data_IF_291079835663
#
_entry.id   IF_291079835663
#
_cell.length_a   1.000
_cell.length_b   1.000
_cell.length_c   1.000
_cell.angle_alpha   90.00
_cell.angle_beta   90.00
_cell.angle_gamma   90.00
#
_symmetry.space_group_name_H-M   'P 1'
#
loop_
_entity.id
_entity.type
_entity.pdbx_description
1 polymer ?
#
# COMPACT_ATOMS: atom_id res chain seq x y z
N UNK A 1 24.39 56.25 45.46
CA UNK A 1 24.06 55.25 46.84
C UNK A 1 22.56 54.79 46.57
N UNK A 2 22.30 53.81 45.95
CA UNK A 2 20.83 53.45 46.59
C UNK A 2 20.91 51.96 46.66
N UNK A 3 20.46 51.29 47.55
CA UNK A 3 20.56 49.92 48.09
C UNK A 3 19.13 49.53 47.80
N UNK A 4 19.47 47.98 47.18
CA UNK A 4 18.51 46.84 46.64
C UNK A 4 17.33 47.09 47.52
N UNK A 5 16.61 46.44 47.38
CA UNK A 5 15.18 45.96 47.69
C UNK A 5 14.57 44.73 46.84
N UNK A 6 14.97 43.69 47.40
CA UNK A 6 14.19 42.70 46.41
C UNK A 6 12.86 42.48 47.19
N UNK A 7 12.00 42.22 46.48
CA UNK A 7 10.61 40.86 47.33
C UNK A 7 9.96 40.30 45.95
N UNK A 8 10.21 39.29 46.86
CA UNK A 8 9.68 37.55 46.49
C UNK A 8 8.50 37.49 47.04
N UNK A 9 7.66 37.40 46.14
CA UNK A 9 6.41 36.73 46.89
C UNK A 9 5.41 36.36 45.68
N UNK A 10 5.72 34.85 45.15
CA UNK A 10 4.36 33.88 44.40
C UNK A 10 3.28 34.00 44.07
N UNK A 11 3.24 32.88 42.88
CA UNK A 11 2.09 33.61 41.80
C UNK A 11 0.40 32.92 41.44
N UNK A 12 -0.24 33.75 41.36
CA UNK A 12 -1.60 33.41 41.41
C UNK A 12 -1.82 33.91 39.86
N UNK A 13 -1.60 33.08 38.86
CA UNK A 13 -2.21 33.40 37.02
C UNK A 13 -2.30 31.64 36.54
N UNK A 14 -3.06 30.83 37.36
CA UNK A 14 -3.50 30.13 36.61
C UNK A 14 -5.19 29.77 36.80
N UNK A 15 -5.66 30.72 36.47
CA UNK A 15 -7.03 30.07 35.83
C UNK A 15 -6.77 30.92 34.68
N UNK A 16 -8.16 29.89 33.26
CA UNK A 16 -7.93 30.34 32.38
C UNK A 16 -6.82 30.39 30.88
N UNK A 17 -7.33 28.83 30.81
CA UNK A 17 -6.72 27.68 29.75
C UNK A 17 -6.75 26.51 29.74
N UNK A 18 -7.46 25.71 30.23
CA UNK A 18 -8.25 24.41 30.59
C UNK A 18 -8.92 23.97 29.33
N UNK A 19 -9.70 24.48 28.21
CA UNK A 19 -10.79 23.89 27.52
C UNK A 19 -10.41 23.81 25.88
N UNK A 20 -9.17 23.77 25.37
CA UNK A 20 -8.76 23.72 24.10
C UNK A 20 -8.16 22.42 23.70
N UNK A 21 -7.90 21.06 24.36
CA UNK A 21 -7.47 20.19 24.02
C UNK A 21 -7.50 18.92 23.75
N UNK A 22 -8.88 18.60 23.37
CA UNK A 22 -9.56 17.56 23.68
C UNK A 22 -10.23 17.18 22.39
N UNK A 23 -9.60 17.62 21.22
CA UNK A 23 -9.62 17.20 19.84
C UNK A 23 -9.15 15.99 19.91
N UNK A 24 -9.44 15.28 20.45
CA UNK A 24 -8.35 13.92 20.09
C UNK A 24 -8.91 12.97 18.62
N UNK A 25 -8.48 13.19 17.32
CA UNK A 25 -8.63 13.12 16.12
C UNK A 25 -9.16 11.47 16.64
N UNK A 26 -10.28 11.37 15.82
CA UNK A 26 -10.74 9.49 15.47
C UNK A 26 -9.80 9.20 14.90
N UNK A 27 -9.02 8.56 14.67
CA UNK A 27 -8.04 7.71 14.03
C UNK A 27 -9.39 6.35 13.67
N UNK A 28 -9.47 7.08 12.47
CA UNK A 28 -10.55 5.97 11.76
C UNK A 28 -9.65 4.80 11.75
N UNK A 29 -9.65 3.76 12.46
CA UNK A 29 -8.89 2.26 12.32
C UNK A 29 -9.52 1.29 11.43
N UNK A 30 -8.95 2.01 10.34
CA UNK A 30 -9.26 0.95 8.91
C UNK A 30 -8.99 -0.79 9.41
N UNK A 31 -9.93 -1.79 9.94
CA UNK A 31 -10.16 -2.79 10.14
C UNK A 31 -9.79 -3.88 8.75
N UNK A 32 -9.02 -3.94 8.46
CA UNK A 32 -8.56 -4.96 7.20
C UNK A 32 -8.71 -6.33 7.55
N UNK A 33 -9.64 -6.87 8.47
CA UNK A 33 -9.84 -8.59 8.81
C UNK A 33 -10.50 -9.00 7.26
N UNK A 34 -10.94 -8.52 6.74
CA UNK A 34 -11.65 -8.80 5.44
C UNK A 34 -10.12 -9.88 5.19
N UNK A 35 -8.95 -9.43 4.63
CA UNK A 35 -8.20 -9.38 4.14
C UNK A 35 -7.66 -11.26 5.03
N UNK A 36 -7.34 -11.49 5.98
CA UNK A 36 -7.29 -12.33 6.73
C UNK A 36 -7.49 -13.93 5.99
N UNK A 37 -8.97 -13.93 5.32
CA UNK A 37 -9.12 -15.42 4.96
C UNK A 37 -9.51 -15.06 3.52
N UNK A 38 -8.12 -14.63 2.92
CA UNK A 38 -7.63 -14.21 1.13
C UNK A 38 -6.67 -15.19 1.38
N UNK A 39 -6.48 -15.32 -0.02
CA UNK A 39 -4.82 -15.69 -0.85
C UNK A 39 -3.67 -14.85 0.05
N UNK A 40 -4.07 -13.63 -0.05
CA UNK A 40 -2.70 -12.74 0.17
C UNK A 40 -2.32 -12.94 1.40
N UNK A 41 -3.14 -13.54 2.90
CA UNK A 41 -2.94 -13.75 3.76
C UNK A 41 -1.53 -14.64 4.29
N UNK A 42 -1.21 -15.71 3.71
CA UNK A 42 -0.46 -16.92 3.08
C UNK A 42 1.29 -16.17 2.47
N UNK A 43 1.34 -15.54 2.25
CA UNK A 43 2.18 -14.54 1.26
C UNK A 43 3.24 -14.25 2.52
N UNK A 44 4.34 -15.23 2.15
CA UNK A 44 5.60 -14.50 2.66
C UNK A 44 5.94 -13.05 2.21
N UNK A 45 7.14 -12.72 2.79
CA UNK A 45 8.14 -11.17 2.43
C UNK A 45 8.75 -12.24 0.78
N UNK A 46 9.06 -13.09 0.90
CA UNK A 46 9.50 -13.78 -0.51
C UNK A 46 8.63 -14.13 -1.57
N UNK A 47 7.69 -14.15 -1.06
CA UNK A 47 6.45 -14.95 -1.94
C UNK A 47 6.24 -13.37 -2.52
N UNK A 48 5.72 -12.03 -1.51
CA UNK A 48 5.93 -11.31 -2.51
C UNK A 48 6.82 -9.89 -3.31
N UNK A 49 7.46 -10.39 -2.96
CA UNK A 49 8.52 -10.01 -3.81
C UNK A 49 9.16 -10.88 -5.09
N UNK A 50 8.97 -11.77 -4.97
CA UNK A 50 8.40 -12.95 -6.40
C UNK A 50 7.75 -12.82 -7.15
N UNK A 51 6.51 -11.98 -6.87
CA UNK A 51 5.34 -12.29 -7.42
C UNK A 51 5.07 -10.89 -8.08
N UNK A 52 6.07 -9.64 -7.28
CA UNK A 52 6.24 -8.44 -7.88
C UNK A 52 6.75 -8.16 -9.04
N UNK A 53 8.01 -8.80 -9.15
CA UNK A 53 9.23 -9.38 -9.92
C UNK A 53 8.69 -10.00 -10.91
N UNK A 54 7.57 -10.91 -10.87
CA UNK A 54 6.54 -11.47 -12.19
C UNK A 54 5.76 -10.23 -12.77
N UNK A 55 5.22 -9.81 -12.00
CA UNK A 55 4.17 -8.94 -12.45
C UNK A 55 4.83 -7.41 -13.24
N UNK A 56 6.15 -7.16 -12.80
CA UNK A 56 6.87 -6.34 -13.30
C UNK A 56 7.30 -6.70 -15.12
N UNK A 57 7.87 -8.06 -14.80
CA UNK A 57 8.15 -8.42 -16.07
C UNK A 57 7.22 -8.52 -17.21
N UNK A 58 5.70 -9.24 -16.38
CA UNK A 58 5.16 -9.25 -17.28
C UNK A 58 4.33 -7.88 -17.97
N UNK A 59 4.39 -6.57 -17.17
CA UNK A 59 3.97 -5.38 -17.35
C UNK A 59 4.94 -4.89 -18.55
N UNK A 60 6.43 -5.49 -18.44
CA UNK A 60 7.57 -4.65 -19.44
C UNK A 60 7.70 -5.22 -20.90
N UNK A 61 7.68 -6.58 -21.00
CA UNK A 61 7.38 -7.64 -21.73
C UNK A 61 6.63 -8.52 -22.24
N UNK A 62 5.64 -8.66 -21.42
CA UNK A 62 4.66 -9.74 -21.50
C UNK A 62 3.35 -9.15 -22.48
N UNK A 63 3.09 -9.93 -23.91
CA UNK A 63 2.22 -9.75 -24.55
C UNK A 63 0.81 -9.47 -24.12
N UNK A 64 0.12 -8.26 -24.95
CA UNK A 64 -1.17 -8.27 -24.10
C UNK A 64 -2.13 -9.31 -24.59
N UNK A 65 -3.15 -9.94 -23.23
CA UNK A 65 -3.96 -10.69 -23.52
C UNK A 65 -2.57 -12.33 -23.45
N UNK A 66 -1.95 -12.36 -23.42
CA UNK A 66 -1.15 -13.62 -23.15
C UNK A 66 -1.17 -14.08 -21.56
N UNK A 67 -1.10 -15.22 -21.11
CA UNK A 67 -1.45 -15.38 -19.67
C UNK A 67 -0.04 -16.50 -19.42
N UNK A 68 0.40 -15.59 -18.36
CA UNK A 68 1.32 -16.11 -17.34
C UNK A 68 1.70 -16.60 -16.03
N UNK A 69 1.62 -18.26 -15.91
CA UNK A 69 1.39 -19.10 -14.89
C UNK A 69 3.09 -18.25 -13.33
N UNK A 70 2.98 -17.88 -12.65
CA UNK A 70 3.81 -18.08 -11.31
C UNK A 70 3.26 -19.16 -10.35
N UNK A 71 4.50 -19.37 -9.61
CA UNK A 71 3.84 -20.30 -8.64
C UNK A 71 4.59 -20.02 -7.55
N UNK A 72 4.86 -20.01 -6.18
CA UNK A 72 5.71 -19.88 -5.22
C UNK A 72 6.48 -21.08 -5.20
N UNK A 73 8.23 -20.69 -4.51
CA UNK A 73 9.27 -21.52 -4.58
C UNK A 73 9.18 -21.55 -3.05
N UNK A 74 8.66 -21.38 -2.24
CA UNK A 74 8.85 -21.43 -0.76
C UNK A 74 8.12 -23.22 -0.29
N UNK A 75 8.34 -23.11 0.86
CA UNK A 75 8.03 -24.21 2.06
C UNK A 75 6.87 -24.61 2.55
N UNK A 76 6.13 -23.44 2.64
CA UNK A 76 4.96 -22.91 2.69
C UNK A 76 3.39 -22.82 2.27
N UNK A 77 2.28 -22.53 2.13
CA UNK A 77 1.28 -22.90 1.27
C UNK A 77 1.59 -22.37 0.37
N UNK A 78 1.07 -23.04 -0.83
CA UNK A 78 1.48 -23.16 -2.23
C UNK A 78 0.50 -22.22 -2.71
N UNK A 79 1.12 -21.37 -3.44
CA UNK A 79 0.50 -20.02 -3.98
C UNK A 79 0.56 -20.28 -5.55
N UNK A 80 -0.52 -20.39 -6.52
CA UNK A 80 -0.40 -19.97 -7.60
C UNK A 80 -1.26 -18.52 -8.12
N UNK A 81 -0.34 -17.70 -8.91
CA UNK A 81 -0.90 -16.86 -9.41
C UNK A 81 -1.07 -17.23 -11.41
N UNK A 82 -1.79 -16.25 -12.22
CA UNK A 82 -2.20 -15.89 -13.68
C UNK A 82 -1.95 -14.35 -13.51
N UNK A 83 -1.49 -14.54 -14.61
CA UNK A 83 -0.48 -12.71 -15.00
C UNK A 83 -1.25 -12.58 -16.71
N UNK A 84 -2.78 -11.80 -16.31
CA UNK A 84 -2.51 -11.33 -17.89
C UNK A 84 -2.26 -9.97 -17.93
N UNK A 85 -1.06 -9.54 -18.84
CA UNK A 85 -1.51 -7.87 -19.52
C UNK A 85 -2.20 -7.11 -20.35
N UNK A 86 -2.64 -5.88 -20.04
CA UNK A 86 -3.50 -5.08 -21.12
C UNK A 86 -3.00 -4.18 -21.12
N UNK A 87 -3.01 -3.29 -22.31
CA UNK A 87 -2.45 -1.84 -22.29
C UNK A 87 -3.57 -1.22 -22.81
N UNK A 88 -4.14 0.15 -22.31
CA UNK A 88 -4.88 1.16 -22.09
C UNK A 88 -3.99 1.84 -22.48
N UNK A 89 -4.65 3.55 -23.86
CA UNK A 89 -4.07 4.95 -23.16
C UNK A 89 -4.99 5.45 -22.49
N UNK A 90 -4.66 6.13 -21.60
CA UNK A 90 -5.10 7.12 -19.94
C UNK A 90 -4.83 8.45 -20.19
N UNK A 91 -5.64 9.47 -20.88
CA UNK A 91 -5.07 11.06 -20.56
C UNK A 91 -3.71 10.86 -21.27
N UNK A 92 -3.66 10.85 -22.68
CA UNK A 92 -2.23 10.31 -23.13
C UNK A 92 -1.22 10.01 -22.37
N UNK A 93 -1.21 8.85 -21.93
CA UNK A 93 -0.26 8.01 -21.18
C UNK A 93 -0.51 6.42 -21.26
N UNK A 94 0.33 5.69 -21.95
CA UNK A 94 -0.12 4.00 -22.14
C UNK A 94 0.28 3.73 -20.26
N UNK A 95 -1.01 3.07 -20.72
CA UNK A 95 -1.25 2.19 -19.04
C UNK A 95 -1.00 1.06 -19.52
N UNK A 96 -0.71 0.29 -18.06
CA UNK A 96 -0.69 -1.75 -18.67
C UNK A 96 -1.25 -2.03 -16.77
N UNK A 97 -2.63 -2.41 -17.39
CA UNK A 97 -3.33 -3.32 -16.28
C UNK A 97 -2.52 -4.38 -16.36
N UNK A 98 -2.17 -5.50 -15.01
CA UNK A 98 -2.02 -6.79 -15.37
C UNK A 98 -3.28 -7.45 -14.06
N UNK A 99 -4.19 -8.40 -15.06
CA UNK A 99 -4.81 -9.46 -13.90
C UNK A 99 -4.17 -10.31 -13.61
N UNK A 100 -4.45 -10.31 -12.22
CA UNK A 100 -3.77 -11.22 -11.28
C UNK A 100 -4.61 -11.86 -10.49
N UNK A 101 -4.77 -13.29 -11.13
CA UNK A 101 -5.73 -14.25 -10.08
C UNK A 101 -4.81 -14.77 -9.33
N UNK A 102 -4.93 -14.82 -8.10
CA UNK A 102 -4.39 -15.50 -6.45
C UNK A 102 -4.56 -17.00 -6.24
N UNK A 103 -4.62 -17.72 -6.22
CA UNK A 103 -4.98 -19.28 -5.64
C UNK A 103 -4.25 -19.29 -4.58
N UNK A 104 -5.10 -20.06 -3.36
CA UNK A 104 -4.33 -20.83 -2.22
C UNK A 104 -5.37 -21.49 -1.42
N UNK A 105 -4.99 -22.43 -0.87
CA UNK A 105 -5.98 -23.50 -0.20
C UNK A 105 -7.47 -23.36 -0.55
N UNK A 106 -8.24 -23.84 -1.91
CA UNK A 106 -8.97 -23.47 -2.54
C UNK A 106 -9.84 -21.74 -2.86
N UNK A 107 -8.80 -21.24 -2.40
CA UNK A 107 -9.46 -19.49 -2.21
C UNK A 107 -9.16 -18.96 -3.16
N UNK A 108 -9.54 -17.91 -4.04
CA UNK A 108 -9.08 -17.37 -5.21
C UNK A 108 -9.21 -15.58 -5.16
N UNK A 109 -8.60 -14.90 -5.35
CA UNK A 109 -8.37 -13.38 -5.69
C UNK A 109 -8.22 -12.91 -6.49
N UNK A 110 -8.82 -11.37 -7.22
CA UNK A 110 -8.22 -11.32 -8.32
C UNK A 110 -7.49 -9.86 -8.13
N UNK A 111 -6.74 -9.30 -8.20
CA UNK A 111 -5.94 -7.93 -8.06
C UNK A 111 -5.82 -7.26 -9.95
N UNK A 112 -6.05 -6.11 -10.17
CA UNK A 112 -5.53 -5.10 -11.23
C UNK A 112 -4.75 -4.49 -11.16
N UNK A 113 -4.06 -4.50 -10.42
CA UNK A 113 -2.43 -3.50 -10.53
C UNK A 113 -2.83 -2.65 -11.89
N UNK A 114 -2.81 -1.11 -11.81
CA UNK A 114 -2.51 -0.20 -12.99
C UNK A 114 -1.28 0.37 -12.83
N UNK A 115 0.08 0.04 -14.13
CA UNK A 115 0.54 0.93 -13.68
C UNK A 115 0.72 2.01 -15.37
N UNK A 116 0.86 3.25 -14.84
CA UNK A 116 0.97 4.28 -16.46
C UNK A 116 2.70 4.78 -16.42
N UNK A 117 2.63 5.19 -17.71
CA UNK A 117 4.17 5.70 -17.80
C UNK A 117 3.89 6.91 -17.84
N UNK A 118 5.22 7.32 -16.76
CA UNK A 118 5.42 8.88 -16.52
C UNK A 118 5.53 9.33 -17.73
N UNK A 119 5.92 10.75 -17.88
CA UNK A 119 6.39 11.42 -19.10
C UNK A 119 7.86 11.24 -19.51
N UNK A 120 8.10 10.61 -18.31
CA UNK A 120 9.77 10.16 -18.33
C UNK A 120 10.32 8.96 -18.65
N UNK A 121 9.02 7.55 -18.99
CA UNK A 121 8.75 6.75 -19.52
C UNK A 121 8.90 5.19 -18.28
N UNK A 122 9.35 6.32 -16.99
CA UNK A 122 9.08 5.27 -15.85
C UNK A 122 7.34 4.92 -15.80
N UNK A 123 7.39 3.84 -15.71
CA UNK A 123 6.10 2.78 -15.02
C UNK A 123 6.01 3.25 -13.22
N UNK A 124 4.46 3.75 -12.83
CA UNK A 124 4.01 4.26 -12.13
C UNK A 124 2.92 3.30 -11.60
N UNK A 125 2.81 2.75 -10.61
CA UNK A 125 1.74 2.29 -9.90
C UNK A 125 0.51 3.57 -9.66
N UNK A 126 -0.35 3.12 -9.95
CA UNK A 126 -1.63 4.27 -9.86
C UNK A 126 -2.24 3.54 -8.66
N UNK A 127 -3.10 4.62 -7.99
CA UNK A 127 -3.87 4.42 -6.86
C UNK A 127 -5.33 4.40 -7.40
N UNK A 128 -6.41 3.29 -7.00
CA UNK A 128 -7.79 3.70 -7.44
C UNK A 128 -8.65 3.61 -6.25
#
# INVERSE_FOLDING_TARGET
MTTRARVSILPRVLVGAACAAAALGAHAQNNLNFLNDTPISYFSKADTASLAKAVQKVRDEGKDGETVDWVNDGRGTKLAAKLTPSTTEQEGRTCREIKTEIEAKGQSMTLRPLYCKTAAGKWQLQKR
#
